data_IF_779952579995
#
_entry.id   IF_779952579995
#
_cell.length_a   1.000
_cell.length_b   1.000
_cell.length_c   1.000
_cell.angle_alpha   90.00
_cell.angle_beta   90.00
_cell.angle_gamma   90.00
#
_symmetry.space_group_name_H-M   'P 1'
#
loop_
_entity.id
_entity.type
_entity.pdbx_description
1 polymer ?
#
# COMPACT_ATOMS: atom_id res chain seq x y z
N UNK A 1 30.69 20.24 0.73
CA UNK A 1 30.03 19.79 1.89
C UNK A 1 28.84 18.72 1.92
N UNK A 2 29.47 17.04 1.50
CA UNK A 2 28.83 16.35 0.71
C UNK A 2 27.91 15.32 1.25
N UNK A 3 26.25 15.83 1.96
CA UNK A 3 25.21 15.82 2.47
C UNK A 3 24.15 16.44 2.25
N UNK A 4 24.05 16.48 0.62
CA UNK A 4 22.57 17.05 0.39
C UNK A 4 21.58 15.92 0.69
N UNK A 5 20.56 16.19 1.51
CA UNK A 5 19.14 15.10 1.84
C UNK A 5 18.81 14.63 0.61
N UNK A 6 19.49 13.85 -0.20
CA UNK A 6 18.79 13.57 -1.71
C UNK A 6 18.46 11.99 -1.58
N UNK A 7 17.72 11.83 -2.88
CA UNK A 7 17.31 10.04 -2.88
C UNK A 7 17.82 9.37 -2.58
N UNK A 8 19.41 9.26 -2.60
CA UNK A 8 20.28 8.02 -1.98
C UNK A 8 19.76 7.62 -1.32
N UNK A 9 20.55 9.06 -0.28
CA UNK A 9 20.57 8.98 1.32
C UNK A 9 19.31 8.27 2.13
N UNK A 10 17.84 8.88 1.69
CA UNK A 10 16.66 8.19 2.25
C UNK A 10 16.36 6.79 1.87
N UNK A 11 17.26 6.65 0.56
CA UNK A 11 16.97 4.98 0.38
C UNK A 11 17.95 3.99 0.58
N UNK A 12 18.74 4.34 1.39
CA UNK A 12 19.83 3.59 2.36
C UNK A 12 19.30 4.13 3.77
N UNK A 13 18.95 4.70 4.68
CA UNK A 13 17.98 4.56 5.81
C UNK A 13 16.98 4.08 5.25
N UNK A 14 15.91 3.68 4.85
CA UNK A 14 14.87 2.89 4.58
C UNK A 14 15.09 1.48 4.41
N UNK A 15 16.30 1.36 3.26
CA UNK A 15 17.06 -0.61 3.83
C UNK A 15 17.59 -0.78 5.04
N UNK A 16 18.22 0.44 6.03
CA UNK A 16 18.46 -0.19 7.35
C UNK A 16 17.19 -0.25 8.12
N UNK A 17 16.04 0.81 7.95
CA UNK A 17 15.31 0.75 8.68
C UNK A 17 14.40 -0.66 8.28
N UNK A 18 14.26 -0.80 7.36
CA UNK A 18 13.50 -2.60 6.82
C UNK A 18 14.64 -3.82 7.06
N UNK A 19 15.67 -3.52 7.45
CA UNK A 19 16.45 -4.36 8.17
C UNK A 19 15.70 -4.97 9.56
N UNK A 20 16.32 -3.87 9.86
CA UNK A 20 15.88 -4.02 11.64
C UNK A 20 14.38 -4.39 12.03
N UNK A 21 13.38 -3.70 11.48
CA UNK A 21 12.11 -4.10 11.86
C UNK A 21 11.41 -5.47 10.54
N UNK A 22 12.08 -4.89 9.34
CA UNK A 22 11.93 -6.62 8.80
C UNK A 22 10.72 -6.13 8.04
N UNK A 23 10.78 -6.86 6.49
CA UNK A 23 9.67 -6.79 5.52
C UNK A 23 8.09 -7.26 5.78
N UNK A 24 8.17 -7.73 7.01
CA UNK A 24 7.01 -8.83 7.17
C UNK A 24 6.20 -7.48 8.19
N UNK A 25 6.62 -6.89 9.09
CA UNK A 25 6.04 -6.31 10.14
C UNK A 25 5.82 -4.75 9.96
N UNK A 26 6.50 -4.32 9.17
CA UNK A 26 6.33 -2.37 7.65
C UNK A 26 4.73 -3.45 6.68
N UNK A 27 4.90 -4.13 6.48
CA UNK A 27 3.57 -4.61 5.50
C UNK A 27 2.51 -4.75 6.34
N UNK A 28 2.68 -5.26 7.42
CA UNK A 28 1.69 -5.47 8.76
C UNK A 28 0.87 -4.26 9.05
N UNK A 29 1.38 -3.33 9.52
CA UNK A 29 1.41 -2.45 9.97
C UNK A 29 0.74 -1.40 8.80
N UNK A 30 1.58 -1.59 7.95
CA UNK A 30 1.14 -0.62 6.69
C UNK A 30 -0.12 -1.01 6.17
N UNK A 31 -0.87 -2.27 6.42
CA UNK A 31 -2.02 -3.04 5.57
C UNK A 31 -3.43 -2.34 6.97
N UNK A 32 -3.18 -2.75 7.85
CA UNK A 32 -3.49 -2.58 9.00
C UNK A 32 -4.19 -0.68 9.13
N UNK A 33 -2.60 -0.04 9.03
CA UNK A 33 -3.22 1.11 8.53
C UNK A 33 -4.34 2.09 7.81
N UNK A 34 -3.61 1.62 6.60
CA UNK A 34 -4.30 1.37 4.86
C UNK A 34 -5.43 1.16 5.46
N UNK A 35 -6.23 -0.14 5.59
CA UNK A 35 -7.50 0.00 6.14
C UNK A 35 -8.17 1.07 6.84
N UNK A 36 -7.59 1.31 8.19
CA UNK A 36 -8.09 2.58 8.98
C UNK A 36 -8.21 4.08 8.04
N UNK A 37 -7.51 4.09 6.85
CA UNK A 37 -7.08 5.20 6.40
C UNK A 37 -8.03 5.01 5.36
N UNK A 38 -8.58 3.79 4.53
CA UNK A 38 -9.67 3.20 3.67
C UNK A 38 -10.77 3.62 4.57
N UNK A 39 -11.34 2.61 5.46
CA UNK A 39 -12.82 3.34 6.28
C UNK A 39 -12.91 4.52 6.63
N UNK A 40 -11.83 5.72 7.25
CA UNK A 40 -12.10 6.73 7.67
C UNK A 40 -12.06 7.67 6.57
N UNK A 41 -11.43 7.80 4.95
CA UNK A 41 -11.48 7.97 3.96
C UNK A 41 -13.52 7.86 3.49
N UNK A 42 -13.60 6.64 3.18
CA UNK A 42 -14.94 6.41 3.33
C UNK A 42 -16.44 7.14 3.95
N UNK A 43 -15.99 7.13 5.64
CA UNK A 43 -16.72 7.80 6.46
C UNK A 43 -16.94 9.37 6.55
N UNK A 44 -15.66 10.02 5.66
CA UNK A 44 -15.75 11.01 5.44
C UNK A 44 -16.24 11.49 4.03
N UNK A 45 -16.33 10.80 2.77
CA UNK A 45 -17.09 11.02 1.64
C UNK A 45 -18.30 11.06 1.60
N UNK A 46 -19.36 10.08 2.92
CA UNK A 46 -20.38 9.23 2.79
C UNK A 46 -20.63 8.13 1.49
N UNK A 47 -21.69 7.83 1.51
CA UNK A 47 -22.13 6.59 0.97
C UNK A 47 -22.12 6.64 -0.49
N UNK A 48 -21.69 7.56 -1.24
CA UNK A 48 -21.58 7.72 -2.82
C UNK A 48 -20.00 7.30 -2.98
N UNK A 49 -19.11 7.24 -1.99
CA UNK A 49 -17.87 6.30 -2.08
C UNK A 49 -17.85 4.69 -2.07
N UNK A 50 -18.89 4.54 -1.83
CA UNK A 50 -18.91 2.69 -1.63
C UNK A 50 -19.33 2.28 -3.24
N UNK A 51 -19.91 2.71 -4.19
CA UNK A 51 -20.05 2.34 -5.45
C UNK A 51 -18.62 2.52 -6.48
N UNK A 52 -17.64 3.47 -6.06
CA UNK A 52 -16.22 3.34 -6.87
C UNK A 52 -15.34 2.43 -6.92
N UNK A 53 -15.60 1.11 -5.71
CA UNK A 53 -14.79 0.24 -5.13
C UNK A 53 -15.37 -1.33 -5.98
N UNK A 54 -16.62 -0.97 -5.78
CA UNK A 54 -16.64 -2.57 -6.31
C UNK A 54 -16.98 -2.58 -7.74
N UNK A 55 -16.50 -1.51 -8.43
CA UNK A 55 -16.00 -1.34 -9.91
C UNK A 55 -14.15 -1.93 -10.07
N UNK A 56 -13.42 -1.56 -9.05
CA UNK A 56 -12.38 -2.22 -9.28
C UNK A 56 -11.93 -3.68 -9.06
N UNK A 57 -12.76 -4.02 -8.14
CA UNK A 57 -12.72 -6.04 -7.49
C UNK A 57 -13.16 -6.43 -9.08
N UNK A 58 -13.59 -5.99 -9.45
CA UNK A 58 -14.24 -6.85 -10.84
C UNK A 58 -13.42 -7.02 -12.08
N UNK A 59 -12.09 -6.14 -12.49
CA UNK A 59 -11.46 -5.59 -13.34
C UNK A 59 -9.48 -7.05 -12.99
N UNK A 60 -9.61 -7.83 -12.17
CA UNK A 60 -8.60 -8.59 -12.13
C UNK A 60 -9.39 -9.64 -13.42
N UNK A 61 -8.53 -10.01 -14.49
CA UNK A 61 -8.70 -10.77 -15.36
C UNK A 61 -8.25 -12.33 -14.41
N UNK A 62 -9.37 -13.20 -14.52
CA UNK A 62 -8.56 -14.76 -14.41
C UNK A 62 -7.39 -14.90 -15.08
N UNK A 63 -5.84 -14.59 -14.63
CA UNK A 63 -5.09 -15.51 -15.26
C UNK A 63 -4.91 -16.72 -15.09
N UNK A 64 -4.95 -17.94 -15.34
CA UNK A 64 -4.31 -19.23 -16.01
C UNK A 64 -5.29 -20.43 -15.43
N UNK A 65 -5.73 -21.00 -16.57
CA UNK A 65 -5.94 -21.99 -17.15
C UNK A 65 -6.63 -22.69 -16.42
N UNK A 66 -7.31 -23.76 -17.14
CA UNK A 66 -6.68 -24.87 -18.14
C UNK A 66 -7.58 -24.86 -19.26
N UNK A 67 -7.00 -25.05 -20.54
CA UNK A 67 -8.12 -24.85 -21.53
C UNK A 67 -7.05 -26.17 -22.60
N UNK A 68 -6.68 -27.33 -22.61
CA UNK A 68 -6.80 -28.85 -23.14
C UNK A 68 -6.49 -29.50 -22.57
#
# INVERSE_FOLDING_TARGET
MPFRLGGPELIIILVIVLLIFGVGRIGKIGGELGKGIKEFRRGLQGDEAKQAEAAESAKKPPEGGPAA
#
